data_IF_547954233514
#
_entry.id   IF_547954233514
#
_cell.length_a   1.000
_cell.length_b   1.000
_cell.length_c   1.000
_cell.angle_alpha   90.00
_cell.angle_beta   90.00
_cell.angle_gamma   90.00
#
_symmetry.space_group_name_H-M   'P 1'
#
loop_
_entity.id
_entity.type
_entity.pdbx_description
1 polymer ?
#
# COMPACT_ATOMS: atom_id res chain seq x y z
N UNK A 1 26.07 -4.98 -2.41
CA UNK A 1 26.29 -3.93 -1.33
C UNK A 1 26.12 -2.38 -1.80
N UNK A 2 24.96 -1.72 -1.59
CA UNK A 2 24.86 -0.73 -2.71
C UNK A 2 26.20 0.08 -1.82
N UNK A 3 26.58 0.50 -0.58
CA UNK A 3 27.76 1.19 -0.15
C UNK A 3 28.72 0.93 -0.77
N UNK A 4 29.01 -0.68 -1.17
CA UNK A 4 30.68 -0.99 -1.49
C UNK A 4 30.54 -0.03 -3.39
N UNK A 5 29.75 -0.82 -3.52
CA UNK A 5 29.46 -0.17 -5.09
C UNK A 5 29.41 1.43 -5.28
N UNK A 6 28.62 1.93 -4.49
CA UNK A 6 28.55 3.49 -4.44
C UNK A 6 29.91 3.93 -3.99
N UNK A 7 31.44 3.61 -3.74
CA UNK A 7 32.45 3.64 -3.44
C UNK A 7 33.62 3.79 -4.45
N UNK A 8 33.21 2.73 -5.03
CA UNK A 8 33.79 1.97 -6.60
C UNK A 8 33.11 3.13 -7.68
N UNK A 9 32.15 3.29 -7.83
CA UNK A 9 31.83 4.61 -8.30
C UNK A 9 31.90 6.03 -8.07
N UNK A 10 32.06 6.58 -6.90
CA UNK A 10 32.56 7.93 -6.13
C UNK A 10 33.99 8.32 -6.63
N UNK A 11 34.83 6.98 -6.39
CA UNK A 11 36.07 6.95 -7.02
C UNK A 11 36.71 6.99 -8.19
N UNK A 12 35.67 6.19 -9.35
CA UNK A 12 35.88 6.20 -11.08
C UNK A 12 35.64 7.75 -10.97
N UNK A 13 34.45 8.33 -10.71
CA UNK A 13 33.88 9.80 -11.12
C UNK A 13 34.92 10.94 -10.50
N UNK A 14 35.55 10.99 -8.99
CA UNK A 14 36.59 11.30 -8.57
C UNK A 14 37.99 11.44 -9.24
N UNK A 15 38.35 10.19 -9.25
CA UNK A 15 39.80 9.88 -9.67
C UNK A 15 40.07 9.61 -11.05
N UNK A 16 39.09 9.23 -12.28
CA UNK A 16 38.80 8.78 -13.39
C UNK A 16 38.47 10.33 -14.22
N UNK A 17 37.45 10.24 -13.82
CA UNK A 17 36.32 11.37 -14.62
C UNK A 17 36.78 12.69 -14.33
N UNK A 18 37.06 13.13 -12.84
CA UNK A 18 37.19 14.48 -12.39
C UNK A 18 36.52 15.02 -12.17
N UNK A 19 35.18 14.85 -11.94
CA UNK A 19 33.95 15.68 -11.45
C UNK A 19 34.05 16.37 -10.45
N UNK A 20 33.43 17.56 -10.15
CA UNK A 20 33.66 19.06 -9.66
C UNK A 20 32.87 18.25 -8.14
N UNK A 21 31.19 17.43 -8.41
CA UNK A 21 30.52 17.79 -7.92
C UNK A 21 29.59 15.85 -8.15
N UNK A 22 29.30 15.30 -6.72
CA UNK A 22 28.68 13.84 -7.37
C UNK A 22 27.97 14.13 -6.23
N UNK A 23 26.44 13.82 -6.74
CA UNK A 23 25.11 13.87 -6.21
C UNK A 23 24.86 12.29 -6.29
N UNK A 24 24.37 11.69 -5.07
CA UNK A 24 24.10 10.43 -5.07
C UNK A 24 22.43 10.46 -5.36
N UNK A 25 21.68 10.39 -6.37
CA UNK A 25 20.55 9.82 -6.47
C UNK A 25 20.02 8.50 -5.97
N UNK A 26 18.94 8.76 -4.53
CA UNK A 26 19.30 7.51 -3.68
C UNK A 26 17.70 7.16 -3.40
N UNK A 27 17.18 5.97 -3.32
CA UNK A 27 15.31 6.15 -2.67
C UNK A 27 16.04 4.91 -1.62
N UNK A 28 16.72 4.90 -0.72
CA UNK A 28 16.91 3.96 0.50
C UNK A 28 16.14 4.80 1.47
N UNK A 29 15.68 5.93 1.81
CA UNK A 29 15.30 6.53 2.80
C UNK A 29 15.82 7.36 3.66
N UNK A 30 15.19 8.28 4.81
CA UNK A 30 15.42 8.58 5.86
C UNK A 30 14.18 8.67 7.18
N UNK A 31 15.28 8.07 8.31
CA UNK A 31 14.48 7.60 9.22
C UNK A 31 14.45 8.57 10.50
N UNK A 32 13.41 9.01 11.49
CA UNK A 32 13.96 9.49 12.81
C UNK A 32 15.08 8.96 13.97
N UNK A 33 15.59 9.20 14.29
CA UNK A 33 16.63 8.88 15.18
C UNK A 33 15.64 8.62 16.95
N UNK A 34 16.79 8.66 17.98
CA UNK A 34 16.07 8.15 18.92
C UNK A 34 15.49 9.55 19.78
N UNK A 35 15.97 10.81 19.09
CA UNK A 35 15.42 12.35 19.40
C UNK A 35 14.24 12.60 18.85
N UNK A 36 14.23 11.92 17.78
CA UNK A 36 12.95 11.96 17.09
C UNK A 36 12.70 12.89 15.87
N UNK A 37 14.24 13.59 15.62
CA UNK A 37 14.87 14.05 14.34
C UNK A 37 15.00 13.27 13.38
N UNK A 38 15.06 13.71 12.04
CA UNK A 38 15.50 12.80 10.99
C UNK A 38 17.34 13.11 11.00
N UNK A 39 17.50 11.55 11.28
CA UNK A 39 18.67 12.11 11.16
C UNK A 39 19.13 10.43 11.03
N UNK A 40 18.70 9.36 10.78
CA UNK A 40 19.29 7.88 10.67
C UNK A 40 18.25 7.80 9.54
N UNK A 41 18.52 6.26 8.80
CA UNK A 41 18.24 6.09 7.23
C UNK A 41 19.14 5.68 6.74
N UNK A 42 18.83 4.26 5.51
CA UNK A 42 19.31 3.91 4.95
C UNK A 42 20.53 5.45 3.88
N UNK A 43 19.90 6.59 3.44
CA UNK A 43 20.63 7.63 2.67
C UNK A 43 21.72 8.02 3.61
N UNK A 44 21.09 8.58 5.16
CA UNK A 44 21.98 9.08 6.32
C UNK A 44 23.35 7.89 6.24
N UNK A 45 22.96 7.11 6.56
CA UNK A 45 24.47 6.22 6.21
C UNK A 45 25.37 6.09 5.06
N UNK A 46 24.53 5.74 3.92
CA UNK A 46 24.92 6.01 2.46
C UNK A 46 25.98 7.15 2.41
N UNK A 47 25.74 8.35 3.21
CA UNK A 47 26.11 9.90 2.84
C UNK A 47 27.46 9.86 4.04
N UNK A 48 27.54 9.08 5.19
CA UNK A 48 28.56 8.90 6.06
C UNK A 48 29.91 7.97 5.57
N UNK A 49 28.69 6.46 4.95
CA UNK A 49 29.92 5.77 4.62
C UNK A 49 30.72 5.72 3.27
N UNK A 50 29.79 6.73 2.63
CA UNK A 50 30.43 6.65 1.24
C UNK A 50 31.24 7.97 1.69
N UNK A 51 32.69 8.66 1.58
CA UNK A 51 33.11 10.11 1.73
C UNK A 51 33.36 10.06 0.25
N UNK A 52 33.23 11.54 -0.13
CA UNK A 52 33.09 12.01 -1.74
C UNK A 52 31.72 11.71 -2.44
N UNK A 53 30.76 11.85 -1.54
CA UNK A 53 29.35 12.29 -2.07
C UNK A 53 29.27 13.66 -1.41
N UNK A 54 28.69 14.33 -2.16
CA UNK A 54 28.41 15.79 -1.94
C UNK A 54 27.15 16.63 -1.25
N UNK A 55 26.05 15.30 -2.14
CA UNK A 55 24.69 15.90 -2.02
C UNK A 55 24.09 14.27 -2.02
N UNK A 56 23.06 14.40 -0.90
CA UNK A 56 22.14 13.01 -1.23
C UNK A 56 20.88 13.29 -1.83
N UNK A 57 20.23 12.77 -2.83
CA UNK A 57 18.52 13.21 -3.40
C UNK A 57 18.02 11.98 -2.74
N UNK A 58 17.31 11.70 -1.66
CA UNK A 58 16.50 10.98 -1.26
C UNK A 58 14.98 10.72 -1.65
N UNK A 59 14.22 9.54 -1.18
CA UNK A 59 12.74 8.78 -1.65
C UNK A 59 12.38 7.84 -0.30
N UNK A 60 11.74 7.05 -1.05
CA UNK A 60 11.14 5.74 -0.67
C UNK A 60 10.36 6.18 0.87
N UNK A 61 10.96 6.72 1.84
CA UNK A 61 10.29 7.11 3.11
C UNK A 61 8.95 8.09 3.10
N UNK A 62 8.81 8.79 2.23
CA UNK A 62 7.69 9.88 1.48
C UNK A 62 8.64 10.68 2.61
N UNK A 63 8.89 11.34 3.42
CA UNK A 63 10.02 12.07 4.18
C UNK A 63 9.64 13.32 3.49
N UNK A 64 8.60 14.80 4.19
CA UNK A 64 9.01 16.13 3.68
C UNK A 64 9.92 16.41 4.71
N UNK A 65 11.08 16.58 3.96
CA UNK A 65 12.57 17.82 4.59
C UNK A 65 12.18 19.04 4.50
N UNK A 66 11.47 19.98 5.54
CA UNK A 66 12.26 21.47 5.54
C UNK A 66 13.22 21.94 5.81
N UNK A 67 14.61 21.05 5.80
CA UNK A 67 15.77 21.33 6.47
C UNK A 67 16.08 20.20 5.95
N UNK A 68 17.49 20.53 5.13
CA UNK A 68 18.82 19.34 4.73
C UNK A 68 19.07 18.78 5.93
N UNK A 69 19.05 17.45 5.71
CA UNK A 69 19.86 16.53 7.14
C UNK A 69 21.29 16.82 6.94
N UNK A 70 22.38 17.28 7.60
CA UNK A 70 23.85 17.73 6.92
C UNK A 70 24.37 16.57 7.94
N UNK A 71 24.91 15.86 7.04
CA UNK A 71 25.99 14.74 7.36
C UNK A 71 26.99 14.60 7.72
N UNK A 72 27.71 14.72 8.73
CA UNK A 72 29.44 14.83 9.11
C UNK A 72 29.36 16.61 9.15
N UNK A 73 28.66 17.46 8.75
CA UNK A 73 28.52 18.80 8.93
C UNK A 73 29.30 19.03 7.40
N UNK A 74 28.91 17.71 6.34
CA UNK A 74 29.15 18.38 4.88
C UNK A 74 28.44 17.77 4.06
N UNK A 75 27.62 16.81 4.04
CA UNK A 75 26.87 16.37 3.21
C UNK A 75 25.30 16.55 3.14
N UNK A 76 24.41 17.27 2.81
CA UNK A 76 23.75 17.52 2.99
C UNK A 76 22.30 16.19 2.24
N UNK A 77 21.59 16.30 2.96
CA UNK A 77 20.52 14.94 2.09
C UNK A 77 19.15 15.84 2.35
N UNK A 78 18.60 15.47 1.04
CA UNK A 78 17.53 16.42 1.08
C UNK A 78 16.05 15.24 0.82
N UNK A 79 14.84 15.41 0.69
CA UNK A 79 13.89 14.71 0.22
C UNK A 79 12.73 15.80 0.62
N UNK A 80 11.63 15.76 -0.53
CA UNK A 80 10.64 16.44 -0.93
C UNK A 80 8.98 15.84 -0.36
N UNK A 81 9.50 14.03 0.06
CA UNK A 81 7.70 14.12 0.26
C UNK A 81 7.60 13.44 -0.17
N UNK A 82 6.26 12.71 -0.90
CA UNK A 82 5.78 12.39 -2.01
C UNK A 82 4.73 12.75 -3.47
N UNK A 83 4.35 12.20 -4.43
CA UNK A 83 3.55 12.37 -5.00
C UNK A 83 3.41 13.94 -5.82
N UNK A 84 4.46 14.35 -5.86
CA UNK A 84 5.43 15.76 -6.48
C UNK A 84 4.62 17.14 -5.22
N UNK A 85 4.10 16.74 -4.39
CA UNK A 85 3.65 17.56 -3.97
C UNK A 85 4.37 18.92 -3.57
N UNK A 86 5.43 18.93 -3.33
CA UNK A 86 6.58 19.59 -3.22
C UNK A 86 7.92 19.51 -4.50
N UNK A 87 8.16 20.81 -4.98
CA UNK A 87 9.33 20.50 -5.60
C UNK A 87 10.66 21.40 -4.51
N UNK A 88 11.60 20.64 -4.23
CA UNK A 88 12.93 20.11 -3.43
C UNK A 88 14.11 21.80 -4.80
N UNK A 89 14.08 23.15 -4.01
CA UNK A 89 15.04 23.45 -4.42
C UNK A 89 16.17 23.94 -3.39
N UNK A 90 17.05 23.15 -4.27
CA UNK A 90 18.78 22.99 -3.22
C UNK A 90 19.77 24.07 -3.79
N UNK A 91 20.32 25.06 -3.28
CA UNK A 91 21.20 26.08 -4.01
C UNK A 91 22.58 25.72 -3.13
N UNK A 92 23.35 25.68 -3.92
CA UNK A 92 24.98 25.11 -3.68
C UNK A 92 25.86 26.17 -4.02
N UNK A 93 26.88 26.73 -3.61
CA UNK A 93 28.28 27.67 -4.05
C UNK A 93 29.16 26.40 -4.00
N UNK A 94 29.73 26.39 -5.05
CA UNK A 94 30.98 25.99 -5.51
C UNK A 94 32.58 26.93 -5.48
N UNK A 95 33.32 27.02 -4.18
CA UNK A 95 34.53 27.82 -4.57
C UNK A 95 35.44 26.87 -4.67
N UNK A 96 36.43 26.99 -5.44
CA UNK A 96 37.40 25.66 -5.46
C UNK A 96 37.10 24.10 -5.72
N UNK A 97 37.59 23.43 -4.65
CA UNK A 97 37.19 22.56 -4.22
C UNK A 97 36.22 21.97 -2.88
N UNK A 98 35.45 23.27 -2.33
CA UNK A 98 34.80 23.48 -1.41
C UNK A 98 33.01 23.77 -1.82
N UNK A 99 32.32 22.97 -1.44
CA UNK A 99 30.66 22.79 -1.68
C UNK A 99 30.62 23.52 -0.38
N UNK A 100 29.47 24.39 -0.25
CA UNK A 100 28.76 24.91 0.70
C UNK A 100 27.46 25.14 0.29
N UNK A 101 26.60 24.36 1.07
CA UNK A 101 24.68 24.62 1.11
C UNK A 101 24.40 26.23 1.15
N UNK A 102 23.87 26.82 0.71
CA UNK A 102 23.32 28.13 0.85
C UNK A 102 22.27 28.34 1.09
N UNK A 103 20.95 27.53 0.87
CA UNK A 103 19.74 27.10 0.72
C UNK A 103 19.18 26.25 0.30
N UNK A 104 18.29 25.36 1.32
CA UNK A 104 16.86 24.34 0.43
C UNK A 104 15.96 24.80 0.62
N UNK A 105 15.06 24.88 0.20
CA UNK A 105 13.58 24.82 0.39
C UNK A 105 12.47 24.01 -0.26
N UNK A 106 11.33 23.62 0.55
CA UNK A 106 10.14 22.66 -0.49
C UNK A 106 9.40 24.18 -0.78
N UNK A 107 9.19 23.77 -2.39
CA UNK A 107 7.89 24.99 -3.04
C UNK A 107 6.96 23.46 -2.98
N UNK A 108 5.78 24.68 -2.60
CA UNK A 108 4.55 23.49 -2.90
C UNK A 108 3.93 23.64 -4.38
N UNK A 109 3.78 22.18 -4.83
CA UNK A 109 3.02 22.53 -5.83
C UNK A 109 1.33 22.47 -5.67
N UNK A 110 0.52 23.48 -6.26
CA UNK A 110 -0.64 22.96 -6.59
C UNK A 110 -1.04 23.65 -7.47
N UNK A 111 -3.13 23.51 -7.24
CA UNK A 111 -3.95 24.16 -8.33
C UNK A 111 -3.29 25.66 -8.37
N UNK A 112 -2.66 26.70 -7.72
CA UNK A 112 -1.76 27.61 -8.31
C UNK A 112 -1.22 28.16 -9.17
N UNK A 113 -0.17 26.86 -9.33
CA UNK A 113 0.50 26.75 -10.25
C UNK A 113 -0.44 26.61 -12.21
N UNK A 114 -0.38 27.23 -13.48
CA UNK A 114 -1.05 26.34 -14.19
C UNK A 114 0.24 26.16 -15.05
N UNK A 115 -0.47 25.02 -15.55
CA UNK A 115 0.29 23.74 -15.92
C UNK A 115 0.86 24.35 -17.26
N UNK A 116 1.84 23.63 -17.43
CA UNK A 116 2.37 23.62 -19.44
C UNK A 116 1.52 23.43 -20.32
N UNK A 117 0.92 23.88 -21.36
CA UNK A 117 0.09 23.58 -22.06
C UNK A 117 -0.04 22.17 -23.00
N UNK A 118 1.82 22.39 -23.80
CA UNK A 118 2.41 20.80 -24.34
C UNK A 118 2.07 19.86 -23.30
N UNK A 119 2.83 19.65 -22.59
CA UNK A 119 2.32 18.54 -21.38
C UNK A 119 0.93 18.05 -21.09
N UNK A 120 0.01 19.05 -21.31
CA UNK A 120 -1.25 18.89 -20.77
C UNK A 120 -2.29 17.83 -21.83
N UNK A 121 -1.59 18.30 -23.20
CA UNK A 121 -1.93 18.00 -24.67
C UNK A 121 -1.11 15.96 -24.35
N UNK A 122 0.17 16.50 -24.11
CA UNK A 122 0.66 15.02 -23.96
C UNK A 122 -0.43 13.81 -22.77
N UNK A 123 -0.61 14.47 -21.48
CA UNK A 123 -1.11 13.77 -20.67
C UNK A 123 -2.39 13.28 -21.45
N UNK A 124 -2.95 14.03 -22.08
CA UNK A 124 -4.66 14.00 -22.60
C UNK A 124 -4.24 12.85 -23.54
N UNK A 125 -3.63 12.31 -24.54
CA UNK A 125 -3.31 11.40 -24.84
C UNK A 125 -3.02 10.22 -24.24
N UNK A 126 -2.00 10.29 -23.62
CA UNK A 126 -1.85 9.13 -21.69
C UNK A 126 -3.03 9.23 -22.07
N UNK A 127 -3.77 9.67 -21.25
CA UNK A 127 -5.60 9.15 -20.33
C UNK A 127 -6.00 8.34 -21.50
N UNK A 128 -6.61 8.95 -22.81
CA UNK A 128 -7.02 7.94 -24.01
C UNK A 128 -6.09 6.67 -24.60
N UNK A 129 -5.07 6.80 -24.16
CA UNK A 129 -4.20 5.31 -24.46
C UNK A 129 -4.24 4.10 -23.36
N UNK A 130 -4.54 5.10 -21.91
CA UNK A 130 -4.44 4.09 -20.67
C UNK A 130 -5.97 3.75 -20.49
N UNK A 131 -6.97 4.74 -20.88
CA UNK A 131 -8.58 4.37 -21.01
C UNK A 131 -8.60 3.09 -21.70
N UNK A 132 -8.07 2.79 -23.25
CA UNK A 132 -7.88 2.27 -24.24
C UNK A 132 -7.52 0.54 -23.71
N UNK A 133 -6.37 0.73 -22.79
CA UNK A 133 -5.18 -0.16 -22.89
C UNK A 133 -5.75 -0.88 -20.95
N UNK A 134 -6.36 -0.15 -20.00
CA UNK A 134 -6.51 -1.32 -19.21
C UNK A 134 -7.68 -1.11 -18.51
N UNK A 135 -8.36 -0.08 -19.19
CA UNK A 135 -9.96 0.50 -18.69
C UNK A 135 -11.28 -0.15 -19.26
N UNK A 136 -10.73 0.14 -20.59
CA UNK A 136 -11.83 -0.18 -21.79
C UNK A 136 -12.60 -1.71 -21.83
N UNK A 137 -11.81 -2.71 -21.47
CA UNK A 137 -12.34 -3.93 -21.32
C UNK A 137 -13.14 -3.86 -20.54
N UNK A 138 -13.05 -2.96 -19.26
CA UNK A 138 -14.11 -3.32 -18.05
C UNK A 138 -15.21 -2.49 -17.83
N UNK A 139 -14.97 -1.55 -19.26
CA UNK A 139 -16.18 -0.59 -18.79
C UNK A 139 -16.27 0.53 -18.54
N UNK A 140 -14.61 0.85 -18.28
CA UNK A 140 -14.16 2.15 -17.57
C UNK A 140 -13.00 3.06 -18.65
N UNK A 141 -13.18 4.35 -18.05
CA UNK A 141 -12.24 5.23 -18.76
C UNK A 141 -11.44 6.24 -17.32
N UNK A 142 -10.27 6.64 -17.90
CA UNK A 142 -9.55 7.26 -16.83
C UNK A 142 -9.90 8.51 -16.35
N UNK A 143 -10.75 9.38 -16.60
CA UNK A 143 -11.34 10.58 -16.17
C UNK A 143 -12.91 10.52 -15.55
N UNK A 144 -13.25 9.33 -15.86
CA UNK A 144 -14.89 8.42 -15.76
C UNK A 144 -15.00 8.78 -14.52
N UNK A 145 -15.94 9.70 -14.02
CA UNK A 145 -16.65 10.23 -12.74
C UNK A 145 -17.54 8.97 -11.89
N UNK A 146 -17.65 8.85 -10.65
CA UNK A 146 -17.53 7.44 -9.81
C UNK A 146 -18.69 7.58 -8.88
N UNK A 147 -18.19 8.55 -7.78
CA UNK A 147 -19.32 8.97 -6.77
C UNK A 147 -18.63 10.19 -6.50
N UNK A 148 -19.13 10.76 -5.31
CA UNK A 148 -19.16 12.23 -4.95
C UNK A 148 -18.63 11.74 -3.40
N UNK A 149 -17.04 12.59 -2.79
CA UNK A 149 -16.75 12.02 -1.72
C UNK A 149 -16.78 13.60 -1.15
N UNK A 150 -17.81 13.60 0.47
CA UNK A 150 -18.30 14.63 0.93
C UNK A 150 -17.30 14.92 2.06
N UNK A 151 -16.37 14.33 1.88
CA UNK A 151 -15.39 14.82 3.37
C UNK A 151 -14.11 14.22 2.28
N UNK A 152 -12.50 14.59 2.83
CA UNK A 152 -11.52 13.67 2.53
C UNK A 152 -11.16 12.27 3.24
N UNK A 153 -11.47 11.37 2.16
CA UNK A 153 -10.37 9.99 2.81
C UNK A 153 -9.44 9.41 2.77
N UNK A 154 -8.90 10.32 3.63
CA UNK A 154 -7.25 10.01 4.03
C UNK A 154 -7.14 8.86 3.89
N UNK A 155 -5.57 8.48 2.74
CA UNK A 155 -4.61 7.31 3.71
C UNK A 155 -3.75 7.61 4.66
N UNK A 156 -3.45 7.38 5.62
CA UNK A 156 -2.38 7.65 7.03
C UNK A 156 -2.11 6.77 7.37
N UNK A 157 -0.89 6.40 7.76
CA UNK A 157 0.58 5.90 8.51
C UNK A 157 0.73 6.35 9.86
N UNK A 158 -0.20 7.57 9.78
CA UNK A 158 0.18 8.23 11.73
C UNK A 158 -0.66 8.31 12.49
N UNK A 159 -1.90 8.17 11.70
CA UNK A 159 -3.13 8.40 11.97
C UNK A 159 -4.26 7.24 11.63
N UNK A 160 -3.83 6.18 12.54
CA UNK A 160 -4.73 5.19 12.33
C UNK A 160 -6.11 4.78 12.18
N UNK A 161 -6.74 6.00 12.81
CA UNK A 161 -7.94 6.03 12.90
C UNK A 161 -8.78 7.06 11.94
N UNK A 162 -7.79 8.03 11.23
CA UNK A 162 -7.96 9.08 10.05
C UNK A 162 -8.32 8.42 9.16
N UNK A 163 -7.80 7.13 8.79
CA UNK A 163 -7.71 6.31 7.59
C UNK A 163 -8.52 5.11 7.65
N UNK A 164 -9.64 5.12 8.77
CA UNK A 164 -10.50 3.97 9.02
C UNK A 164 -11.75 3.73 7.73
N UNK A 165 -11.85 5.34 7.09
CA UNK A 165 -13.44 5.20 6.15
C UNK A 165 -12.90 4.66 5.09
N UNK A 166 -11.42 5.19 4.68
CA UNK A 166 -11.08 4.78 3.32
C UNK A 166 -10.72 3.52 3.40
N UNK A 167 -10.05 2.68 4.28
CA UNK A 167 -9.81 1.10 4.09
C UNK A 167 -11.33 0.49 4.89
N UNK A 168 -12.10 0.97 5.44
CA UNK A 168 -13.74 0.69 5.48
C UNK A 168 -14.19 0.47 3.93
N UNK A 169 -14.32 1.19 3.10
CA UNK A 169 -14.11 1.12 1.53
C UNK A 169 -14.02 0.32 0.93
N UNK A 170 -12.61 0.10 0.88
CA UNK A 170 -11.78 -0.58 0.10
C UNK A 170 -12.23 -2.20 0.61
N UNK A 171 -12.45 -2.30 1.79
CA UNK A 171 -11.93 -3.87 2.48
C UNK A 171 -13.83 -4.21 2.38
N UNK A 172 -14.83 -3.53 2.30
CA UNK A 172 -16.41 -3.38 2.03
C UNK A 172 -16.59 -3.91 0.68
N UNK A 173 -15.79 -2.86 -0.10
CA UNK A 173 -15.61 -3.39 -1.69
C UNK A 173 -14.86 -4.83 -1.88
N UNK A 174 -14.10 -5.51 -1.11
CA UNK A 174 -13.96 -6.52 -1.65
C UNK A 174 -14.10 -7.51 -1.24
N UNK A 175 -14.81 -7.56 -0.50
CA UNK A 175 -16.34 -8.39 0.46
C UNK A 175 -17.19 -8.55 -0.75
N UNK A 176 -17.59 -7.07 -0.89
CA UNK A 176 -19.14 -7.18 -1.66
C UNK A 176 -18.58 -7.80 -3.33
N UNK A 177 -17.51 -7.75 -4.06
CA UNK A 177 -16.78 -8.34 -5.02
C UNK A 177 -16.73 -9.77 -4.68
N UNK A 178 -16.11 -10.43 -3.70
CA UNK A 178 -16.33 -11.68 -4.06
C UNK A 178 -16.88 -12.32 -3.36
N UNK A 179 -17.68 -11.67 -2.11
CA UNK A 179 -18.64 -12.57 -1.54
C UNK A 179 -18.02 -13.32 -0.03
N UNK A 180 -16.87 -13.22 -0.15
CA UNK A 180 -16.00 -13.75 1.10
C UNK A 180 -16.49 -13.06 2.27
N UNK A 181 -16.47 -14.15 3.25
CA UNK A 181 -16.67 -13.74 4.78
C UNK A 181 -15.99 -12.28 5.24
N UNK A 182 -14.71 -12.15 4.93
CA UNK A 182 -13.63 -11.33 5.41
C UNK A 182 -13.18 -10.71 4.34
N UNK A 183 -13.05 -9.06 3.99
CA UNK A 183 -12.66 -8.41 2.99
C UNK A 183 -11.45 -8.11 3.92
N UNK A 184 -9.98 -8.35 3.39
CA UNK A 184 -8.41 -7.95 4.17
C UNK A 184 -7.59 -6.96 3.03
N UNK A 185 -6.98 -6.34 4.11
CA UNK A 185 -5.77 -5.34 3.57
C UNK A 185 -5.14 -5.24 4.79
N UNK A 186 -3.87 -4.32 4.02
CA UNK A 186 -3.02 -3.64 5.18
C UNK A 186 -2.66 -2.62 4.84
N UNK A 187 -2.54 -1.11 5.32
CA UNK A 187 -2.48 0.23 4.85
C UNK A 187 -1.49 0.28 3.49
N UNK A 188 -0.32 -0.01 3.89
CA UNK A 188 0.54 -0.02 2.75
C UNK A 188 0.06 -0.49 1.44
N UNK A 189 -0.86 -1.09 1.44
CA UNK A 189 -1.39 -1.49 0.03
C UNK A 189 -2.05 -0.51 -0.57
N UNK A 190 -2.95 0.37 0.35
CA UNK A 190 -3.46 1.24 -0.03
C UNK A 190 -2.39 2.51 -0.44
N UNK A 191 -2.39 3.14 -1.91
CA UNK A 191 -1.03 4.31 -1.89
C UNK A 191 -1.39 5.29 -1.89
N UNK A 192 -3.05 5.74 -2.03
CA UNK A 192 -3.28 7.25 -2.06
C UNK A 192 -4.79 7.72 -1.37
N UNK A 193 -4.90 8.89 -0.70
CA UNK A 193 -6.83 8.59 -0.23
C UNK A 193 -7.60 9.48 -1.36
N UNK A 194 -8.71 9.22 -1.11
CA UNK A 194 -9.85 10.01 -2.22
C UNK A 194 -9.98 11.25 -1.24
N UNK A 195 -9.72 12.31 -2.35
CA UNK A 195 -9.90 13.51 -1.55
C UNK A 195 -10.72 14.23 -2.09
N UNK A 196 -11.87 14.87 -1.45
CA UNK A 196 -12.61 15.75 -1.63
C UNK A 196 -12.51 16.77 -2.78
N UNK A 197 -11.09 17.48 -2.78
CA UNK A 197 -10.88 18.13 -3.66
C UNK A 197 -11.87 19.52 -3.93
N UNK A 198 -12.31 21.05 -4.83
CA UNK A 198 -12.56 21.19 -4.97
C UNK A 198 -14.52 20.97 -5.07
N UNK A 199 -14.23 19.95 -6.10
CA UNK A 199 -15.82 19.30 -6.34
C UNK A 199 -16.18 18.31 -5.77
N UNK A 200 -15.44 17.69 -5.00
CA UNK A 200 -15.73 16.24 -4.43
C UNK A 200 -16.18 14.93 -5.33
N UNK A 201 -15.76 14.98 -6.78
CA UNK A 201 -15.86 13.97 -7.91
C UNK A 201 -14.82 13.15 -7.74
N UNK A 202 -14.93 11.89 -7.28
CA UNK A 202 -13.85 10.96 -7.11
C UNK A 202 -14.19 9.92 -8.76
N UNK A 203 -13.27 10.15 -9.58
CA UNK A 203 -12.94 9.43 -10.99
C UNK A 203 -12.38 7.90 -10.65
N UNK A 204 -12.56 7.69 -12.10
CA UNK A 204 -11.42 6.01 -12.18
C UNK A 204 -9.81 6.37 -12.24
N UNK A 205 -9.21 7.70 -12.32
CA UNK A 205 -8.14 7.95 -11.92
C UNK A 205 -7.83 7.95 -10.51
N UNK A 206 -8.65 8.34 -9.49
CA UNK A 206 -8.47 8.27 -8.17
C UNK A 206 -8.47 7.20 -7.33
N UNK A 207 -9.85 6.23 -7.82
CA UNK A 207 -9.42 5.20 -7.00
C UNK A 207 -8.69 4.27 -7.86
N UNK A 208 -8.09 4.23 -9.18
CA UNK A 208 -6.68 3.51 -9.89
C UNK A 208 -5.77 4.33 -8.74
N UNK A 209 -5.32 5.42 -8.10
CA UNK A 209 -4.34 5.68 -7.27
C UNK A 209 -4.50 4.83 -5.81
N UNK A 210 -5.58 4.77 -5.16
CA UNK A 210 -5.96 4.14 -4.72
C UNK A 210 -5.29 2.47 -3.96
N UNK A 211 -5.30 1.80 -5.30
CA UNK A 211 -5.07 0.18 -5.55
C UNK A 211 -4.34 0.28 -6.65
N UNK A 212 -3.06 0.63 -7.00
CA UNK A 212 -2.09 0.57 -8.30
C UNK A 212 -1.15 -0.44 -8.46
N UNK A 213 -0.96 -0.98 -7.49
CA UNK A 213 -0.25 -1.79 -7.21
C UNK A 213 -0.12 -3.45 -7.58
N UNK A 214 1.17 -3.89 -7.80
CA UNK A 214 0.81 -5.40 -8.75
C UNK A 214 0.72 -5.64 -10.32
N UNK A 215 -0.17 -6.92 -9.92
CA UNK A 215 -0.69 -7.13 -11.50
C UNK A 215 -1.75 -8.18 -11.48
N UNK A 216 -2.33 -9.36 -12.47
CA UNK A 216 -3.10 -10.09 -12.09
C UNK A 216 -2.02 -10.98 -12.51
N UNK A 217 -2.42 -12.38 -12.08
CA UNK A 217 -2.03 -13.99 -12.54
C UNK A 217 -2.08 -14.09 -14.09
N UNK A 218 -3.14 -14.20 -14.49
CA UNK A 218 -2.97 -14.36 -16.14
C UNK A 218 -3.81 -13.33 -16.64
N UNK A 219 -3.91 -12.32 -16.11
CA UNK A 219 -4.59 -10.57 -17.03
C UNK A 219 -2.92 -9.79 -16.45
N UNK A 220 -2.23 -9.14 -17.14
CA UNK A 220 -1.27 -8.60 -17.10
C UNK A 220 -1.56 -6.81 -16.56
N UNK A 221 -2.79 -6.68 -16.68
CA UNK A 221 -3.76 -5.49 -16.67
C UNK A 221 -3.27 -5.05 -14.99
N UNK A 222 -2.38 -3.84 -14.90
CA UNK A 222 -2.18 -3.31 -13.85
C UNK A 222 -3.14 -3.43 -12.68
N UNK A 223 -2.66 -3.51 -11.34
CA UNK A 223 -3.40 -3.20 -10.47
C UNK A 223 -3.38 -5.00 -10.06
N UNK A 224 -3.52 -5.31 -8.64
CA UNK A 224 -3.21 -6.61 -8.03
C UNK A 224 -4.86 -7.34 -8.06
N UNK A 225 -5.05 -8.12 -8.47
CA UNK A 225 -6.07 -9.19 -8.07
C UNK A 225 -6.22 -9.82 -6.91
N UNK A 226 -7.74 -9.60 -6.90
CA UNK A 226 -8.16 -10.34 -5.17
C UNK A 226 -8.27 -11.85 -5.69
N UNK A 227 -7.60 -12.65 -4.47
CA UNK A 227 -7.47 -13.73 -3.92
C UNK A 227 -8.21 -14.19 -2.79
N UNK A 228 -8.98 -15.25 -2.82
CA UNK A 228 -9.37 -15.76 -1.86
C UNK A 228 -9.10 -17.19 -1.20
N UNK A 229 -8.40 -17.34 0.06
CA UNK A 229 -8.23 -18.77 0.84
C UNK A 229 -8.88 -18.73 1.80
N UNK A 230 -8.90 -19.67 2.73
CA UNK A 230 -9.80 -20.28 3.59
C UNK A 230 -9.10 -20.38 4.93
N UNK A 231 -9.63 -20.10 6.21
CA UNK A 231 -8.30 -19.91 7.66
C UNK A 231 -9.49 -20.03 8.58
N UNK A 232 -8.94 -21.26 9.57
CA UNK A 232 -9.37 -21.21 11.06
C UNK A 232 -9.19 -20.02 11.67
N UNK A 233 -10.28 -19.62 12.70
CA UNK A 233 -9.94 -18.63 13.60
C UNK A 233 -8.49 -18.66 14.08
N UNK A 234 -7.70 -19.58 14.30
CA UNK A 234 -6.55 -19.90 14.65
C UNK A 234 -5.24 -19.00 14.03
N UNK A 235 -5.85 -19.26 12.44
CA UNK A 235 -5.01 -19.00 11.20
C UNK A 235 -5.24 -17.20 10.97
N UNK A 236 -6.58 -16.57 11.18
CA UNK A 236 -6.90 -15.47 11.21
C UNK A 236 -6.13 -14.22 12.61
N UNK A 237 -6.15 -15.44 13.90
CA UNK A 237 -5.56 -14.84 14.65
C UNK A 237 -4.08 -14.70 14.51
N UNK A 238 -3.18 -15.68 13.30
CA UNK A 238 -1.88 -15.57 13.18
C UNK A 238 -1.64 -14.32 12.26
N UNK A 239 -2.52 -14.38 11.44
CA UNK A 239 -1.78 -12.94 10.23
C UNK A 239 -2.02 -12.01 11.38
N UNK A 240 -3.39 -11.27 12.08
CA UNK A 240 -3.15 -10.11 13.14
C UNK A 240 -1.53 -10.74 13.74
N UNK A 241 -1.38 -11.28 14.30
CA UNK A 241 -0.45 -11.26 15.26
C UNK A 241 0.93 -10.44 14.14
N UNK A 242 1.11 -11.35 13.34
CA UNK A 242 2.50 -10.78 12.43
C UNK A 242 2.12 -9.76 12.04
N UNK A 243 1.24 -9.23 11.74
CA UNK A 243 0.80 -7.35 11.35
C UNK A 243 1.08 -6.78 12.04
N UNK A 244 0.29 -6.72 13.37
CA UNK A 244 0.43 -5.85 14.26
C UNK A 244 1.94 -6.00 15.14
N UNK A 245 2.38 -7.10 14.99
CA UNK A 245 4.00 -6.70 15.54
C UNK A 245 4.87 -6.55 14.72
N UNK A 246 4.75 -6.14 12.72
CA UNK A 246 5.53 -5.92 11.92
C UNK A 246 4.85 -4.02 12.09
N UNK A 247 4.11 -4.21 12.46
CA UNK A 247 3.47 -2.29 12.43
C UNK A 247 4.40 -1.72 13.70
N UNK A 248 4.76 -2.43 14.69
CA UNK A 248 5.57 -1.79 15.65
C UNK A 248 7.19 -1.12 14.97
N UNK A 249 7.76 -1.62 14.07
CA UNK A 249 8.66 -1.50 13.47
C UNK A 249 8.38 -0.70 12.02
N UNK A 250 7.14 -0.62 11.58
CA UNK A 250 6.74 0.05 10.66
C UNK A 250 5.40 0.77 10.78
N UNK A 251 5.20 1.62 11.83
CA UNK A 251 4.00 2.34 12.19
C UNK A 251 3.46 3.07 11.45
N UNK A 252 1.73 1.67 11.02
CA UNK A 252 0.63 2.39 10.59
C UNK A 252 0.77 1.73 9.17
N UNK A 253 1.89 1.27 8.69
CA UNK A 253 2.11 0.88 7.51
C UNK A 253 1.72 -0.74 7.03
N UNK A 254 1.59 -1.63 7.87
CA UNK A 254 1.38 -2.88 7.68
C UNK A 254 0.00 -3.15 9.27
N UNK A 255 -1.03 -2.05 8.93
CA UNK A 255 -1.79 -2.28 10.42
C UNK A 255 -3.06 -3.25 9.64
N UNK A 256 -3.53 -3.97 9.77
CA UNK A 256 -4.25 -4.90 9.62
C UNK A 256 -5.85 -4.33 9.51
N UNK A 257 -6.35 -4.29 8.24
CA UNK A 257 -7.65 -3.29 7.52
C UNK A 257 -8.65 -4.62 7.32
N UNK A 258 -9.92 -4.86 8.05
CA UNK A 258 -10.50 -5.53 7.94
C UNK A 258 -12.50 -5.18 7.41
N UNK A 259 -13.11 -6.12 6.39
CA UNK A 259 -14.84 -5.89 6.91
C UNK A 259 -14.90 -7.40 7.04
N UNK A 260 -16.04 -6.92 7.25
CA UNK A 260 -16.97 -8.39 7.24
C UNK A 260 -16.46 -9.02 8.97
N UNK A 261 -15.34 -8.37 9.37
CA UNK A 261 -14.33 -8.46 10.70
C UNK A 261 -14.05 -7.66 11.77
N UNK A 262 -14.29 -7.67 12.96
CA UNK A 262 -13.73 -6.70 13.92
C UNK A 262 -12.31 -7.78 14.80
N UNK A 263 -11.36 -6.75 15.17
CA UNK A 263 -10.84 -7.58 16.39
C UNK A 263 -9.86 -6.65 17.27
N UNK A 264 -9.91 -7.49 18.58
CA UNK A 264 -9.43 -6.63 20.06
C UNK A 264 -8.29 -6.79 19.96
N UNK A 265 -6.96 -6.32 20.24
CA UNK A 265 -5.59 -6.50 20.59
C UNK A 265 -5.22 -5.65 21.35
N UNK A 266 -3.91 -6.54 22.25
CA UNK A 266 -3.51 -5.58 23.82
C UNK A 266 -1.61 -5.68 22.97
N UNK A 267 -1.36 -4.54 22.89
CA UNK A 267 0.21 -4.44 22.41
C UNK A 267 0.80 -4.58 23.63
N UNK A 268 0.64 -4.48 25.08
CA UNK A 268 1.74 -4.60 26.31
C UNK A 268 1.65 -6.10 26.41
N UNK A 269 0.95 -7.00 26.09
CA UNK A 269 0.73 -8.38 25.98
C UNK A 269 1.87 -8.91 25.32
N UNK A 270 2.99 -10.59 25.65
CA UNK A 270 3.89 -10.80 24.48
C UNK A 270 3.38 -10.82 23.70
N UNK A 271 4.89 -10.96 22.85
CA UNK A 271 5.01 -11.25 21.22
C UNK A 271 4.13 -12.38 20.85
N UNK A 272 3.70 -12.51 19.78
CA UNK A 272 2.93 -13.65 19.00
C UNK A 272 1.54 -13.76 20.39
N UNK A 273 0.82 -12.75 21.24
CA UNK A 273 -0.51 -13.26 22.02
C UNK A 273 -0.59 -11.38 22.02
N UNK A 274 -0.84 -10.87 21.21
CA UNK A 274 -1.75 -9.64 21.39
C UNK A 274 -3.07 -8.97 21.12
N UNK A 275 -3.54 -10.14 20.02
CA UNK A 275 -4.83 -10.76 19.73
C UNK A 275 -5.57 -11.28 20.36
N UNK A 276 -6.31 -10.42 21.41
CA UNK A 276 -7.18 -11.41 22.34
C UNK A 276 -8.83 -11.83 22.15
N UNK A 277 -9.65 -11.42 21.17
CA UNK A 277 -10.48 -11.78 20.67
C UNK A 277 -10.50 -11.06 18.73
N UNK A 278 -11.40 -12.21 17.97
CA UNK A 278 -11.64 -11.77 16.93
C UNK A 278 -13.69 -12.24 16.95
N UNK A 279 -14.39 -11.27 16.23
CA UNK A 279 -15.46 -11.40 15.71
C UNK A 279 -16.11 -10.98 14.07
N UNK A 280 -16.90 -12.20 14.23
CA UNK A 280 -17.52 -11.75 12.54
C UNK A 280 -18.65 -11.32 12.29
N UNK A 281 -19.04 -10.28 11.61
CA UNK A 281 -20.28 -9.72 11.26
C UNK A 281 -20.19 -8.57 10.58
N UNK A 282 -20.87 -7.87 11.14
CA UNK A 282 -21.55 -6.20 10.28
C UNK A 282 -22.36 -5.79 11.79
N UNK A 283 -22.53 -4.08 11.25
CA UNK A 283 -23.17 -3.62 12.24
C UNK A 283 -24.94 -4.22 11.91
N UNK A 284 -25.41 -4.36 11.14
CA UNK A 284 -26.73 -4.55 10.63
C UNK A 284 -27.10 -5.91 11.04
N UNK A 285 -25.79 -7.33 11.02
CA UNK A 285 -26.17 -8.24 12.03
C UNK A 285 -25.74 -8.60 12.98
N UNK A 286 -24.98 -7.99 13.95
CA UNK A 286 -24.48 -7.64 15.17
C UNK A 286 -23.06 -8.67 14.63
N UNK A 287 -22.01 -8.29 15.93
CA UNK A 287 -20.95 -9.54 15.55
C UNK A 287 -20.84 -10.68 16.55
N UNK A 288 -20.79 -11.78 15.80
CA UNK A 288 -19.78 -13.00 16.88
C UNK A 288 -18.43 -13.48 16.74
N UNK A 289 -18.40 -13.96 18.15
CA UNK A 289 -17.23 -13.90 18.81
C UNK A 289 -16.83 -14.93 17.95
N UNK A 290 -15.28 -15.67 17.76
CA UNK A 290 -15.08 -17.09 17.17
C UNK A 290 -13.92 -17.50 17.88
N UNK A 291 -13.97 -18.53 17.73
CA UNK A 291 -12.86 -19.48 18.46
C UNK A 291 -11.12 -19.36 17.73
N UNK A 292 -10.68 -18.75 18.74
CA UNK A 292 -9.07 -18.25 18.11
C UNK A 292 -8.02 -19.19 18.87
N UNK A 293 -8.34 -20.59 19.73
CA UNK A 293 -7.75 -20.86 20.20
C UNK A 293 -7.24 -22.33 19.83
N UNK A 294 -7.30 -22.68 18.57
CA UNK A 294 -7.19 -23.42 17.69
C UNK A 294 -8.09 -24.80 17.57
N UNK A 295 -9.05 -24.98 18.65
CA UNK A 295 -9.65 -25.98 18.94
C UNK A 295 -11.12 -26.24 17.65
N UNK A 296 -11.42 -25.07 17.38
CA UNK A 296 -12.33 -25.30 16.33
C UNK A 296 -11.84 -25.07 15.12
N UNK A 297 -12.10 -26.34 14.16
CA UNK A 297 -11.72 -26.55 12.65
C UNK A 297 -12.33 -25.55 11.55
N UNK A 298 -13.25 -24.63 11.88
CA UNK A 298 -14.36 -24.15 10.83
C UNK A 298 -13.40 -23.16 10.64
N UNK A 299 -13.57 -22.92 9.02
CA UNK A 299 -13.04 -22.19 7.73
C UNK A 299 -13.97 -21.17 7.78
N UNK A 300 -13.30 -19.99 7.63
CA UNK A 300 -14.00 -18.37 6.86
C UNK A 300 -13.34 -17.78 5.77
N UNK A 301 -13.58 -18.12 4.75
CA UNK A 301 -13.44 -17.41 3.51
C UNK A 301 -13.01 -15.88 3.85
N UNK A 302 -11.69 -15.08 3.60
CA UNK A 302 -10.78 -14.26 3.47
C UNK A 302 -10.33 -14.18 2.30
N UNK A 303 -10.88 -13.16 1.51
CA UNK A 303 -10.11 -11.98 0.80
C UNK A 303 -9.39 -10.94 0.45
N UNK A 304 -7.90 -10.78 -0.24
CA UNK A 304 -7.12 -10.08 -0.11
C UNK A 304 -6.52 -9.55 -1.12
N UNK A 305 -5.51 -8.33 -1.78
CA UNK A 305 -4.93 -8.59 -2.89
C UNK A 305 -3.88 -9.52 -2.64
N UNK A 306 -3.80 -9.76 -4.09
CA UNK A 306 -2.64 -11.09 -4.55
C UNK A 306 -1.23 -10.25 -3.72
N UNK A 307 -0.90 -9.40 -3.99
CA UNK A 307 0.41 -9.11 -3.25
C UNK A 307 0.68 -9.27 -1.79
N UNK A 308 -0.62 -9.27 -1.11
CA UNK A 308 -0.86 -9.34 0.22
C UNK A 308 -0.36 -10.57 1.06
N UNK A 309 -0.87 -11.83 0.03
CA UNK A 309 -0.94 -13.24 -0.60
C UNK A 309 -0.01 -14.23 0.12
N UNK A 310 1.45 -14.20 -0.55
CA UNK A 310 2.60 -14.11 -0.54
C UNK A 310 3.61 -13.91 0.89
N UNK A 311 3.02 -12.79 1.67
CA UNK A 311 3.31 -12.20 3.06
C UNK A 311 2.47 -13.35 3.95
N UNK A 312 1.33 -13.60 3.95
CA UNK A 312 0.56 -14.31 5.04
C UNK A 312 1.41 -15.47 4.71
N UNK A 313 1.19 -16.11 3.47
CA UNK A 313 1.96 -17.88 3.48
C UNK A 313 3.51 -17.36 4.03
N UNK A 314 4.32 -16.71 4.31
CA UNK A 314 5.55 -16.68 4.40
C UNK A 314 5.65 -16.47 6.01
N UNK A 315 4.76 -16.15 6.26
CA UNK A 315 4.35 -16.13 8.02
C UNK A 315 5.01 -17.07 9.25
N UNK A 316 4.89 -18.27 8.52
CA UNK A 316 5.56 -19.40 9.70
C UNK A 316 7.02 -19.39 9.47
N UNK A 317 7.61 -18.94 8.47
CA UNK A 317 9.08 -18.81 7.83
C UNK A 317 9.44 -17.88 8.70
N UNK A 318 8.83 -16.32 8.52
CA UNK A 318 9.31 -15.42 9.20
C UNK A 318 9.45 -15.28 10.93
N UNK A 319 8.55 -16.11 11.09
CA UNK A 319 8.35 -16.67 12.65
C UNK A 319 8.86 -17.45 13.26
N UNK A 320 9.76 -17.94 12.19
CA UNK A 320 10.34 -19.70 12.68
C UNK A 320 9.65 -20.67 13.06
N UNK A 321 8.56 -20.95 12.74
CA UNK A 321 6.93 -21.65 12.93
C UNK A 321 6.78 -21.41 14.14
N UNK A 322 6.46 -20.13 14.85
CA UNK A 322 5.69 -20.23 15.80
C UNK A 322 4.72 -19.29 15.92
N UNK A 323 4.44 -18.84 14.69
CA UNK A 323 2.61 -18.26 13.79
C UNK A 323 2.53 -19.22 12.88
N UNK A 324 2.04 -20.46 12.74
CA UNK A 324 1.57 -21.90 11.91
C UNK A 324 0.47 -21.38 11.27
N UNK A 325 0.65 -21.44 10.11
CA UNK A 325 -0.80 -20.92 9.38
C UNK A 325 -0.53 -21.74 7.92
N UNK A 326 -1.49 -22.14 7.91
CA UNK A 326 -1.85 -23.00 6.37
C UNK A 326 -3.15 -22.46 5.59
N UNK A 327 -3.05 -21.89 4.45
CA UNK A 327 -4.30 -21.15 3.91
C UNK A 327 -5.30 -22.78 2.97
N UNK A 328 -6.39 -22.64 3.25
CA UNK A 328 -6.96 -24.20 2.86
C UNK A 328 -8.06 -23.43 1.61
N UNK A 329 -8.57 -24.74 0.77
CA UNK A 329 -9.62 -24.58 -0.27
C UNK A 329 -10.68 -24.72 0.76
N UNK A 330 -11.90 -24.26 -0.12
CA UNK A 330 -13.02 -24.64 0.72
C UNK A 330 -13.31 -25.59 1.27
N UNK A 331 -13.21 -26.64 0.55
CA UNK A 331 -13.09 -28.38 1.00
C UNK A 331 -12.43 -28.94 2.39
N UNK A 332 -11.28 -27.95 2.73
CA UNK A 332 -10.24 -28.08 3.78
C UNK A 332 -9.07 -28.25 3.37
N UNK A 333 -9.27 -28.88 1.90
CA UNK A 333 -7.45 -29.50 1.73
C UNK A 333 -6.87 -27.99 1.56
N UNK A 334 -5.36 -28.29 2.11
CA UNK A 334 -4.13 -26.95 2.40
C UNK A 334 -3.89 -26.69 0.91
N UNK A 335 -3.56 -25.93 0.77
CA UNK A 335 -3.28 -25.26 0.11
C UNK A 335 -1.20 -25.06 0.07
N UNK A 336 -0.48 -26.11 -0.37
CA UNK A 336 0.36 -26.31 -0.09
C UNK A 336 0.96 -25.98 -1.08
N UNK A 337 2.73 -25.38 -1.46
CA UNK A 337 3.39 -25.31 -2.20
C UNK A 337 4.67 -25.69 -1.36
N UNK A 338 5.61 -26.61 -2.24
CA UNK A 338 7.52 -27.30 -2.30
C UNK A 338 8.15 -25.74 -2.42
N UNK A 339 7.54 -24.67 -3.08
CA UNK A 339 8.51 -23.35 -2.97
C UNK A 339 8.34 -22.39 -1.94
N UNK A 340 9.66 -22.02 -1.87
CA UNK A 340 9.91 -20.84 -0.93
C UNK A 340 9.02 -19.40 -1.52
N UNK A 341 7.89 -18.92 -0.37
CA UNK A 341 7.61 -17.59 -0.89
C UNK A 341 8.44 -16.60 -1.32
N UNK A 342 9.69 -16.51 -0.32
CA UNK A 342 10.78 -15.42 -1.01
C UNK A 342 11.61 -15.88 -2.55
N UNK A 343 11.65 -17.16 -2.58
CA UNK A 343 11.92 -17.18 -4.32
C UNK A 343 11.62 -17.32 -5.01
N UNK A 344 10.18 -17.09 -5.26
CA UNK A 344 9.76 -16.98 -6.21
C UNK A 344 9.48 -15.98 -7.31
N UNK A 345 9.34 -16.14 -8.45
CA UNK A 345 8.98 -14.90 -9.56
C UNK A 345 7.70 -14.85 -9.43
N UNK A 346 7.43 -13.77 -9.10
CA UNK A 346 5.55 -13.05 -8.99
C UNK A 346 4.87 -13.62 -9.63
N UNK A 347 5.00 -14.62 -10.95
CA UNK A 347 4.05 -15.70 -11.30
C UNK A 347 4.15 -16.68 -10.96
N UNK A 348 4.89 -17.21 -9.71
CA UNK A 348 4.76 -17.83 -8.95
C UNK A 348 4.57 -17.80 -7.70
N UNK A 349 4.22 -16.51 -7.31
CA UNK A 349 3.89 -16.45 -5.98
C UNK A 349 2.19 -16.21 -5.02
N UNK A 350 1.65 -17.65 -6.09
CA UNK A 350 0.83 -17.70 -5.75
C UNK A 350 0.27 -19.17 -4.86
N UNK A 351 0.56 -18.92 -3.86
CA UNK A 351 0.17 -20.11 -2.81
C UNK A 351 -1.16 -20.07 -2.00
N UNK A 352 -1.91 -18.91 -2.57
CA UNK A 352 -3.05 -18.72 -2.98
C UNK A 352 -3.66 -19.53 -4.43
N UNK A 353 -2.49 -18.76 -5.03
CA UNK A 353 -3.15 -19.52 -6.93
C UNK A 353 -2.02 -20.65 -7.05
N UNK A 354 -2.60 -21.41 -7.98
CA UNK A 354 -1.83 -22.46 -8.86
C UNK A 354 -1.23 -21.48 -9.60
N UNK A 355 0.43 -22.08 -10.61
CA UNK A 355 0.79 -21.59 -10.98
C UNK A 355 -0.01 -21.69 -12.70
N UNK A 356 0.94 -20.32 -13.34
CA UNK A 356 0.45 -20.25 -14.71
C UNK A 356 0.35 -21.32 -15.53
N UNK A 357 -0.91 -21.81 -15.98
CA UNK A 357 -0.59 -23.22 -16.94
C UNK A 357 -1.14 -24.32 -16.41
N UNK A 358 -1.14 -24.11 -14.86
CA UNK A 358 -2.24 -25.44 -14.40
C UNK A 358 -3.77 -25.01 -13.90
N UNK A 359 -4.66 -25.45 -14.48
CA UNK A 359 -5.87 -25.34 -14.25
C UNK A 359 -6.63 -25.06 -13.04
N UNK A 360 -6.06 -25.17 -11.66
CA UNK A 360 -6.76 -24.59 -10.51
C UNK A 360 -6.66 -23.33 -10.49
N UNK A 361 -7.44 -22.54 -11.10
CA UNK A 361 -7.44 -20.98 -10.98
C UNK A 361 -8.65 -21.00 -9.35
N UNK A 362 -9.42 -22.17 -8.80
CA UNK A 362 -10.29 -22.08 -7.98
C UNK A 362 -10.07 -20.94 -6.83
N UNK A 363 -8.58 -20.05 -6.42
CA UNK A 363 -8.28 -19.26 -5.41
C UNK A 363 -8.51 -17.85 -6.44
N UNK A 364 -8.91 -17.59 -7.36
CA UNK A 364 -8.51 -16.40 -8.44
C UNK A 364 -10.05 -16.10 -8.43
N UNK A 365 -10.56 -14.70 -7.37
CA UNK A 365 -11.98 -14.25 -7.70
C UNK A 365 -12.22 -13.59 -9.40
N UNK A 366 -13.07 -14.14 -10.04
CA UNK A 366 -13.58 -13.76 -11.43
C UNK A 366 -14.95 -13.35 -11.32
N UNK A 367 -14.34 -11.87 -12.03
CA UNK A 367 -15.52 -11.10 -12.49
C UNK A 367 -16.84 -11.88 -12.50
N UNK A 368 -18.49 -11.53 -12.12
CA UNK A 368 -19.34 -11.65 -13.37
C UNK A 368 -20.01 -10.83 -14.01
N UNK A 369 -21.08 -11.06 -15.12
CA UNK A 369 -21.60 -10.19 -16.16
C UNK A 369 -21.08 -9.34 -17.33
N UNK A 370 -20.61 -8.49 -16.97
CA UNK A 370 -19.57 -8.21 -18.45
C UNK A 370 -18.46 -8.37 -18.09
N UNK A 371 -17.82 -9.08 -16.64
CA UNK A 371 -16.63 -9.33 -16.59
C UNK A 371 -16.36 -10.61 -16.49
N UNK A 372 -17.42 -11.28 -16.85
CA UNK A 372 -16.99 -12.93 -16.30
C UNK A 372 -15.93 -13.18 -17.28
N UNK A 373 -15.13 -13.77 -16.24
CA UNK A 373 -13.63 -14.96 -17.09
C UNK A 373 -12.77 -14.09 -16.70
N UNK A 374 -12.73 -12.22 -16.45
CA UNK A 374 -11.60 -11.40 -15.71
C UNK A 374 -11.19 -11.71 -14.14
N UNK A 375 -10.20 -11.97 -13.85
CA UNK A 375 -9.56 -11.67 -12.68
C UNK A 375 -9.77 -10.13 -11.93
N UNK A 376 -10.51 -10.26 -11.07
CA UNK A 376 -11.16 -8.95 -10.57
C UNK A 376 -9.83 -8.56 -9.26
N UNK A 377 -9.76 -6.86 -10.03
CA UNK A 377 -8.47 -5.67 -9.75
C UNK A 377 -9.16 -5.70 -8.57
N UNK A 378 -8.05 -4.85 -7.53
CA UNK A 378 -8.89 -4.04 -6.63
C UNK A 378 -9.11 -3.37 -7.05
N UNK A 379 -8.91 -2.04 -7.84
CA UNK A 379 -9.63 -1.05 -7.92
C UNK A 379 -10.88 -1.06 -8.79
N UNK A 380 -11.17 -2.20 -9.71
CA UNK A 380 -12.33 -2.45 -10.27
C UNK A 380 -13.46 -2.83 -9.19
N UNK A 381 -12.84 -3.70 -7.90
CA UNK A 381 -14.10 -3.84 -6.70
C UNK A 381 -14.64 -2.55 -6.20
N UNK A 382 -13.45 -1.59 -6.30
CA UNK A 382 -13.74 -0.30 -5.14
C UNK A 382 -14.64 0.50 -6.42
N UNK A 383 -14.34 0.42 -7.58
CA UNK A 383 -15.13 1.17 -8.73
C UNK A 383 -16.93 0.70 -9.15
N UNK A 384 -16.92 -0.84 -9.13
CA UNK A 384 -17.63 -1.13 -9.07
C UNK A 384 -18.62 -1.05 -8.05
N UNK A 385 -17.93 -1.04 -6.54
CA UNK A 385 -18.48 -0.96 -5.39
C UNK A 385 -19.51 0.62 -5.70
N UNK A 386 -18.37 1.34 -5.57
CA UNK A 386 -18.49 2.86 -5.81
C UNK A 386 -19.97 3.07 -6.32
N UNK A 387 -20.18 2.53 -7.90
CA UNK A 387 -20.95 2.86 -8.97
C UNK A 387 -22.41 2.02 -8.25
N UNK A 388 -22.00 0.90 -7.44
CA UNK A 388 -23.58 0.17 -6.89
C UNK A 388 -24.06 0.81 -5.80
N UNK A 389 -23.39 1.94 -5.27
CA UNK A 389 -23.36 2.64 -3.82
C UNK A 389 -25.12 3.19 -4.31
N UNK A 390 -26.25 3.52 -3.74
CA UNK A 390 -27.42 4.10 -3.95
C UNK A 390 -27.60 5.96 -4.47
N UNK A 391 -28.02 5.83 -5.47
CA UNK A 391 -28.44 6.85 -5.72
C UNK A 391 -29.72 8.11 -5.32
N UNK A 392 -29.33 9.31 -4.81
CA UNK A 392 -30.64 9.71 -4.01
C UNK A 392 -31.34 10.77 -4.94
N UNK A 393 -30.59 11.26 -5.81
CA UNK A 393 -31.44 12.05 -7.21
C UNK A 393 -30.91 11.40 -8.31
N UNK A 394 -31.92 10.86 -9.21
CA UNK A 394 -32.03 10.47 -10.36
C UNK A 394 -31.05 11.21 -11.98
N UNK A 395 -30.05 10.93 -11.96
CA UNK A 395 -28.60 11.69 -12.80
C UNK A 395 -27.79 12.18 -11.97
N UNK A 396 -27.63 12.27 -11.09
CA UNK A 396 -26.46 12.46 -10.21
C UNK A 396 -25.86 10.57 -9.62
N UNK A 397 -24.62 11.26 -9.42
CA UNK A 397 -23.40 10.60 -8.91
C UNK A 397 -23.93 9.91 -7.81
N UNK A 398 -23.65 8.89 -6.90
CA UNK A 398 -23.82 7.82 -5.84
C UNK A 398 -22.92 8.87 -4.80
N UNK A 399 -22.94 9.49 -3.79
CA UNK A 399 -22.11 9.85 -2.24
C UNK A 399 -21.77 8.43 -1.53
N UNK A 400 -20.27 9.01 -1.21
CA UNK A 400 -20.04 7.98 -0.29
C UNK A 400 -20.18 7.98 0.85
N UNK A 401 -20.90 7.00 1.80
CA UNK A 401 -21.11 7.13 3.32
C UNK A 401 -20.43 7.68 4.02
N UNK A 402 -20.48 8.69 4.62
CA UNK A 402 -19.39 8.76 6.22
C UNK A 402 -20.46 9.53 7.05
N UNK A 403 -21.38 7.91 7.21
CA UNK A 403 -21.99 7.86 8.31
C UNK A 403 -21.23 7.17 9.73
N UNK A 404 -21.89 6.59 10.66
CA UNK A 404 -21.11 5.69 11.80
C UNK A 404 -20.90 4.01 11.04
N UNK A 405 -21.52 3.42 10.15
CA UNK A 405 -21.15 2.24 9.42
C UNK A 405 -19.84 2.58 8.81
N UNK A 406 -19.61 3.88 8.06
CA UNK A 406 -18.41 3.94 7.43
C UNK A 406 -17.23 4.18 8.09
N UNK A 407 -17.54 4.66 9.04
CA UNK A 407 -16.80 5.21 10.46
C UNK A 407 -16.57 4.04 11.45
N UNK A 408 -16.86 3.02 11.44
CA UNK A 408 -16.49 1.43 12.03
C UNK A 408 -15.50 1.55 12.91
N UNK A 409 -14.96 1.45 13.80
CA UNK A 409 -13.72 1.00 14.43
C UNK A 409 -13.79 -0.65 14.17
N UNK A 410 -12.85 -1.40 13.11
CA UNK A 410 -12.82 -2.62 13.16
C UNK A 410 -11.56 -3.17 13.87
N UNK A 411 -11.07 -2.35 14.20
CA UNK A 411 -9.66 -2.88 15.06
C UNK A 411 -9.30 -2.31 16.53
N UNK A 412 -9.85 -2.81 17.41
CA UNK A 412 -10.20 -2.28 19.41
C UNK A 412 -8.84 -2.49 19.79
N UNK A 413 -8.02 -1.40 20.19
CA UNK A 413 -7.20 -1.55 21.33
C UNK A 413 -7.73 -1.58 22.64
N UNK A 414 -7.07 -2.87 23.41
CA UNK A 414 -7.34 -2.81 24.68
C UNK A 414 -6.65 -0.99 25.44
N UNK A 415 -7.35 -0.91 26.32
CA UNK A 415 -6.65 0.59 27.14
C UNK A 415 -5.51 0.66 27.93
#
# INVERSE_FOLDING_TARGET
DPTETAREVVKTLRETEKVDIVIALSHGGVEKGPDGRYAAGEDVQLAKDVPGIDVVISGHSHTELNEAIIVDGRTPVVQTGKESNNLGELVLALDGNKLTLMSYRLLPIDDSIMGDRAIAKDIEQLKQSVSAAAFASRGYSVDQPLAIAPRDLPNTYTDIAAGTLLANLVTDSFRAATKADIGFTANGMMRAGLLRGKTGVVTVYDVFAVAPLGSGVVDPTPGSTLVTGYFTGQDLKNILEFLLIDNAAHPGEYFPRASGMRFSYDLTRPMFDVVTAIELGDLDRGYKAIDISGKDERLYSLTCPLMLGPIIVAIPKYTKGKLPLVPKKKDGTPLTSKVDALDLPRENSGYLLPPPGKTDASSVATGTGKNAGLEIKEWQAIMDYLSSLPVKTKGRLPVIPVDERADEIRAIKAG
#
